data_IF_126658611163
#
_entry.id   IF_126658611163
#
_cell.length_a   1.000
_cell.length_b   1.000
_cell.length_c   1.000
_cell.angle_alpha   90.00
_cell.angle_beta   90.00
_cell.angle_gamma   90.00
#
_symmetry.space_group_name_H-M   'P 1'
#
loop_
_entity.id
_entity.type
_entity.pdbx_description
1 polymer ?
#
# COMPACT_ATOMS: atom_id res chain seq x y z
N UNK A 1 -5.60 23.07 27.08
CA UNK A 1 -4.88 22.57 27.98
C UNK A 1 -4.34 20.86 27.82
N UNK A 2 -3.67 20.20 27.62
CA UNK A 2 -3.48 19.16 27.18
C UNK A 2 -3.36 18.29 28.83
N UNK A 3 -4.32 17.38 28.71
CA UNK A 3 -3.61 16.87 30.40
C UNK A 3 -2.19 15.80 30.02
N UNK A 4 -1.57 15.94 31.07
CA UNK A 4 0.09 15.23 30.89
C UNK A 4 -0.48 13.93 30.95
N UNK A 5 -0.89 13.06 30.18
CA UNK A 5 -0.29 11.73 29.90
C UNK A 5 0.48 10.92 30.93
N UNK A 6 0.09 10.40 32.15
CA UNK A 6 0.89 9.38 32.40
C UNK A 6 2.23 8.41 31.76
N UNK A 7 3.86 8.61 32.27
CA UNK A 7 4.30 7.50 31.69
C UNK A 7 4.22 6.15 31.39
N UNK A 8 3.37 5.77 32.19
CA UNK A 8 2.94 4.59 32.22
C UNK A 8 1.52 4.42 31.47
N UNK A 9 0.60 5.00 30.81
CA UNK A 9 -0.44 4.95 29.94
C UNK A 9 0.47 5.28 28.60
N UNK A 10 1.25 6.04 28.52
CA UNK A 10 2.34 5.77 27.25
C UNK A 10 3.07 4.97 26.55
N UNK A 11 3.41 3.93 27.83
CA UNK A 11 4.29 2.51 27.55
C UNK A 11 2.86 1.83 26.95
N UNK A 12 1.69 1.50 27.93
CA UNK A 12 1.13 0.55 28.03
C UNK A 12 0.32 0.81 26.37
N UNK A 13 -0.25 2.23 25.94
CA UNK A 13 -0.54 1.94 24.20
C UNK A 13 0.42 2.09 23.09
N UNK A 14 1.79 2.28 24.33
CA UNK A 14 2.76 2.23 22.74
C UNK A 14 3.12 0.17 22.33
N UNK A 15 3.23 -0.07 23.83
CA UNK A 15 2.98 -1.91 23.65
C UNK A 15 1.85 -1.81 22.41
N UNK A 16 0.42 -1.81 22.98
CA UNK A 16 -0.34 -2.27 22.43
C UNK A 16 -0.24 -2.31 20.82
N UNK A 17 0.16 -1.09 20.42
CA UNK A 17 0.07 -0.58 19.21
C UNK A 17 1.29 -0.91 18.80
N UNK A 18 2.37 -1.26 19.27
CA UNK A 18 3.22 -2.17 18.77
C UNK A 18 3.13 -4.00 18.56
N UNK A 19 1.84 -4.32 19.50
CA UNK A 19 1.81 -5.78 19.02
C UNK A 19 0.48 -6.08 18.13
N UNK A 20 -0.07 -4.74 17.52
CA UNK A 20 -1.52 -4.71 16.79
C UNK A 20 -1.01 -4.62 15.56
N UNK A 21 0.15 -3.94 15.48
CA UNK A 21 1.13 -3.88 14.07
C UNK A 21 1.49 -4.89 13.83
N UNK A 22 2.32 -5.79 14.55
CA UNK A 22 3.00 -6.86 14.01
C UNK A 22 1.81 -7.91 13.97
N UNK A 23 0.71 -8.24 14.33
CA UNK A 23 -0.28 -9.40 14.35
C UNK A 23 -0.96 -8.73 12.58
N UNK A 24 -1.27 -7.26 12.04
CA UNK A 24 -1.92 -7.39 11.13
C UNK A 24 -0.29 -7.19 10.10
N UNK A 25 1.09 -6.87 10.53
CA UNK A 25 2.48 -7.49 9.55
C UNK A 25 2.71 -8.77 9.56
N UNK A 26 1.99 -9.29 10.40
CA UNK A 26 2.56 -10.99 10.23
C UNK A 26 2.39 -11.59 9.42
N UNK A 27 1.20 -11.35 8.56
CA UNK A 27 1.07 -12.55 7.10
C UNK A 27 1.61 -11.57 6.56
N UNK A 28 2.29 -10.30 6.16
CA UNK A 28 3.22 -10.08 4.78
C UNK A 28 4.58 -10.31 5.45
N UNK A 29 5.29 -10.47 6.57
CA UNK A 29 6.07 -11.27 7.17
C UNK A 29 6.11 -12.34 6.72
N UNK A 30 5.31 -13.66 6.80
CA UNK A 30 5.13 -14.57 6.52
C UNK A 30 5.50 -15.02 4.95
N UNK A 31 4.57 -14.44 4.25
CA UNK A 31 4.73 -13.98 2.93
C UNK A 31 6.21 -13.63 2.48
N UNK A 32 6.75 -13.39 3.01
CA UNK A 32 8.22 -12.57 2.58
C UNK A 32 9.12 -13.91 2.74
N UNK A 33 9.39 -14.34 4.26
CA UNK A 33 10.03 -15.73 4.61
C UNK A 33 9.28 -16.97 3.48
N UNK A 34 8.04 -16.91 3.10
CA UNK A 34 7.65 -17.96 2.37
C UNK A 34 8.36 -18.11 1.13
N UNK A 35 8.43 -16.86 0.14
CA UNK A 35 9.34 -16.58 -1.23
C UNK A 35 11.14 -16.91 -0.74
N UNK A 36 11.07 -17.70 0.01
CA UNK A 36 12.32 -17.62 -0.06
C UNK A 36 12.11 -19.45 0.38
N UNK A 37 11.41 -20.21 0.19
CA UNK A 37 11.73 -21.12 0.53
C UNK A 37 10.89 -22.47 -0.78
N UNK A 38 11.81 -23.41 -0.87
CA UNK A 38 11.46 -24.78 -1.50
C UNK A 38 10.26 -24.90 -2.00
N UNK A 39 9.81 -25.58 -3.30
CA UNK A 39 8.46 -25.83 -3.49
C UNK A 39 8.30 -26.79 -2.01
N UNK A 40 9.21 -27.76 -2.15
CA UNK A 40 8.94 -29.17 -0.97
C UNK A 40 9.10 -28.54 0.75
N UNK A 41 9.73 -27.39 1.03
CA UNK A 41 9.47 -26.77 2.21
C UNK A 41 8.20 -25.89 2.43
N UNK A 42 7.62 -25.53 1.87
CA UNK A 42 6.64 -24.63 1.21
C UNK A 42 5.20 -25.20 1.63
N UNK A 43 5.38 -26.96 1.13
CA UNK A 43 4.43 -27.46 1.40
C UNK A 43 3.89 -28.46 2.76
N UNK A 44 5.36 -28.51 3.42
CA UNK A 44 5.51 -29.08 4.88
C UNK A 44 4.76 -28.49 5.80
N UNK A 45 4.77 -26.80 5.44
CA UNK A 45 3.44 -26.29 6.31
C UNK A 45 4.47 -24.85 7.14
N UNK A 46 4.07 -24.59 8.55
CA UNK A 46 4.64 -23.57 8.88
C UNK A 46 5.90 -23.59 9.31
N UNK A 47 7.00 -22.64 8.91
CA UNK A 47 8.28 -22.83 9.42
C UNK A 47 8.56 -21.37 9.17
N UNK A 48 9.26 -20.85 10.26
CA UNK A 48 9.63 -19.18 10.20
C UNK A 48 11.39 -19.15 9.56
N UNK A 49 11.90 -20.21 9.53
CA UNK A 49 13.69 -20.08 9.16
C UNK A 49 13.33 -20.95 7.50
N UNK A 50 13.68 -20.03 6.69
CA UNK A 50 13.47 -20.88 4.95
C UNK A 50 15.10 -21.20 4.76
N UNK A 51 15.31 -22.17 3.81
CA UNK A 51 16.38 -23.01 3.09
C UNK A 51 17.11 -21.44 2.57
N UNK A 52 16.75 -20.39 2.43
CA UNK A 52 17.21 -19.50 1.30
C UNK A 52 17.31 -19.24 0.04
N UNK A 53 16.54 -19.71 -0.44
CA UNK A 53 16.50 -19.97 -2.00
C UNK A 53 16.04 -19.23 -3.26
N UNK A 54 16.33 -18.75 -4.33
CA UNK A 54 15.54 -18.31 -4.90
C UNK A 54 15.17 -19.02 -6.42
N UNK A 55 15.31 -20.18 -6.34
CA UNK A 55 14.70 -21.18 -7.45
C UNK A 55 13.40 -20.51 -7.74
N UNK A 56 12.18 -20.35 -7.00
CA UNK A 56 11.24 -19.75 -6.84
C UNK A 56 11.15 -18.42 -7.88
N UNK A 57 11.78 -17.22 -8.02
CA UNK A 57 11.86 -16.33 -8.37
C UNK A 57 12.39 -16.53 -9.99
N UNK A 58 13.59 -17.21 -10.36
CA UNK A 58 13.89 -17.96 -11.37
C UNK A 58 13.05 -17.92 -12.29
N UNK A 59 12.28 -18.92 -11.61
CA UNK A 59 11.41 -19.97 -12.24
C UNK A 59 9.65 -19.23 -12.85
N UNK A 60 9.46 -18.33 -11.97
CA UNK A 60 8.30 -17.32 -11.93
C UNK A 60 8.65 -16.10 -13.67
N UNK A 61 9.76 -16.22 -13.57
CA UNK A 61 10.58 -14.90 -14.36
C UNK A 61 10.81 -15.65 -15.87
N UNK A 62 11.21 -16.82 -15.93
CA UNK A 62 11.38 -17.98 -16.64
C UNK A 62 10.09 -18.59 -17.62
N UNK A 63 9.03 -18.41 -16.60
CA UNK A 63 8.08 -19.24 -17.27
C UNK A 63 6.59 -18.28 -17.68
N UNK A 64 6.94 -16.96 -17.01
CA UNK A 64 5.50 -15.78 -17.07
C UNK A 64 6.64 -14.68 -17.42
N UNK A 65 7.59 -14.36 -17.29
CA UNK A 65 7.91 -13.16 -18.34
C UNK A 65 7.54 -11.84 -17.54
N UNK A 66 7.56 -12.52 -15.73
CA UNK A 66 6.89 -11.40 -14.92
C UNK A 66 7.18 -10.00 -14.77
N UNK A 67 8.45 -9.34 -15.09
CA UNK A 67 9.16 -8.26 -15.32
C UNK A 67 8.03 -7.52 -16.28
N UNK A 68 7.92 -7.98 -17.59
CA UNK A 68 6.74 -7.02 -18.31
C UNK A 68 4.98 -6.83 -17.34
N UNK A 69 4.62 -7.60 -16.92
CA UNK A 69 3.92 -7.19 -16.31
C UNK A 69 3.51 -6.79 -14.82
N UNK A 70 4.80 -6.90 -14.51
CA UNK A 70 5.04 -5.61 -13.80
C UNK A 70 5.07 -4.23 -14.05
N UNK A 71 5.98 -4.44 -15.00
CA UNK A 71 6.07 -3.09 -16.30
C UNK A 71 4.78 -2.00 -16.24
N UNK A 72 4.27 -3.22 -17.00
CA UNK A 72 2.46 -2.44 -17.55
C UNK A 72 2.15 -1.73 -16.20
N UNK A 73 2.39 -2.66 -14.98
CA UNK A 73 1.17 -1.62 -13.95
C UNK A 73 1.66 -0.50 -13.42
N UNK A 74 3.29 -0.59 -13.47
CA UNK A 74 4.10 0.71 -13.20
C UNK A 74 3.96 1.95 -14.03
N UNK A 75 3.74 1.14 -15.23
CA UNK A 75 3.56 2.29 -16.72
C UNK A 75 2.04 3.09 -16.27
N UNK A 76 0.87 2.07 -16.34
CA UNK A 76 -0.08 2.28 -15.86
C UNK A 76 -0.34 3.24 -14.64
N UNK A 77 0.12 2.63 -13.73
CA UNK A 77 -0.08 3.51 -12.06
C UNK A 77 0.16 4.65 -12.25
N UNK A 78 1.89 4.80 -12.43
CA UNK A 78 2.47 6.13 -12.95
C UNK A 78 1.65 6.91 -13.83
N UNK A 79 1.75 6.30 -14.96
CA UNK A 79 0.93 7.47 -16.06
C UNK A 79 -0.18 7.95 -15.93
N UNK A 80 -1.09 7.13 -15.26
CA UNK A 80 -2.90 7.37 -15.27
C UNK A 80 -2.61 8.42 -14.08
N UNK A 81 -1.51 8.74 -12.86
CA UNK A 81 -1.60 9.70 -11.67
C UNK A 81 -1.12 10.62 -12.41
N UNK A 82 -0.01 10.40 -13.45
CA UNK A 82 0.65 12.12 -14.10
C UNK A 82 -0.54 12.86 -14.63
N UNK A 83 -0.96 12.06 -15.70
CA UNK A 83 -2.23 12.44 -16.67
C UNK A 83 -3.67 13.00 -15.53
N UNK A 84 -3.91 12.02 -14.66
CA UNK A 84 -5.15 12.62 -13.59
C UNK A 84 -4.69 13.85 -12.92
N UNK A 85 -3.39 14.52 -12.55
CA UNK A 85 -2.83 15.35 -11.97
C UNK A 85 -2.46 16.80 -12.81
N UNK A 86 -2.21 16.42 -13.92
CA UNK A 86 -2.30 17.37 -15.18
C UNK A 86 -3.70 17.62 -15.34
N UNK A 87 -4.73 17.42 -15.19
CA UNK A 87 -5.90 17.79 -15.09
C UNK A 87 -6.36 18.24 -13.92
N UNK A 88 -6.22 17.67 -13.15
CA UNK A 88 -7.01 18.20 -11.53
C UNK A 88 -5.81 19.10 -11.03
N UNK A 89 -5.16 19.51 -10.77
CA UNK A 89 -4.34 20.63 -10.62
C UNK A 89 -5.04 21.88 -11.13
N UNK A 90 -4.84 21.91 -12.62
CA UNK A 90 -5.60 23.42 -12.97
C UNK A 90 -6.90 23.89 -12.88
N UNK A 91 -7.54 22.05 -13.07
CA UNK A 91 -9.39 22.27 -12.24
C UNK A 91 -9.18 23.00 -11.05
N UNK A 92 -8.22 22.39 -9.99
CA UNK A 92 -8.81 22.68 -8.34
C UNK A 92 -7.73 24.25 -8.39
N UNK A 93 -6.85 24.31 -8.96
CA UNK A 93 -6.77 26.23 -8.65
C UNK A 93 -8.20 26.88 -9.62
N UNK A 94 -8.41 26.82 -10.38
CA UNK A 94 -9.23 27.68 -11.42
C UNK A 94 -10.47 27.54 -10.33
N UNK A 95 -11.06 26.57 -9.55
CA UNK A 95 -11.88 26.63 -8.79
C UNK A 95 -11.05 27.33 -7.19
N UNK A 96 -10.59 27.58 -6.48
CA UNK A 96 -9.72 27.78 -5.50
C UNK A 96 -9.26 29.48 -5.53
N UNK A 97 -8.74 29.61 -7.05
CA UNK A 97 -8.64 31.45 -6.89
C UNK A 97 -9.72 32.18 -7.59
N UNK A 98 -10.37 31.15 -8.84
CA UNK A 98 -11.09 32.25 -9.57
C UNK A 98 -12.98 31.18 -9.19
N UNK A 99 -13.49 31.15 -8.58
CA UNK A 99 -14.51 30.32 -8.07
C UNK A 99 -15.32 31.13 -9.32
N UNK A 100 -16.40 30.17 -9.54
CA UNK A 100 -17.50 30.59 -10.80
C UNK A 100 -18.60 30.08 -10.06
N UNK A 101 -19.83 30.68 -10.70
CA UNK A 101 -21.27 30.46 -10.17
C UNK A 101 -21.73 28.50 -9.89
N UNK A 102 -21.01 28.18 -10.56
CA UNK A 102 -21.34 26.43 -10.77
C UNK A 102 -19.95 25.63 -9.97
N UNK A 103 -18.99 26.26 -9.64
CA UNK A 103 -17.78 25.56 -8.92
C UNK A 103 -18.57 24.76 -7.78
N UNK A 104 -19.46 26.02 -6.99
CA UNK A 104 -19.87 25.02 -5.99
C UNK A 104 -21.05 23.70 -6.05
N UNK A 105 -21.78 23.73 -7.20
CA UNK A 105 -22.52 22.44 -7.70
C UNK A 105 -21.65 21.26 -8.49
N UNK A 106 -20.34 21.25 -8.62
CA UNK A 106 -19.43 20.69 -8.90
C UNK A 106 -18.68 20.31 -8.28
N UNK A 107 -18.91 21.00 -6.86
CA UNK A 107 -17.62 20.30 -5.52
C UNK A 107 -18.56 19.61 -4.99
N UNK A 108 -20.17 19.96 -4.74
CA UNK A 108 -21.04 19.03 -3.96
C UNK A 108 -21.05 17.48 -4.85
N UNK A 109 -21.01 17.79 -6.03
CA UNK A 109 -21.25 16.82 -6.66
C UNK A 109 -20.36 15.61 -6.83
N UNK A 110 -18.27 16.22 -7.11
CA UNK A 110 -17.64 15.12 -6.36
C UNK A 110 -17.67 14.86 -5.06
N UNK A 111 -18.38 15.53 -4.01
CA UNK A 111 -18.52 15.03 -2.73
C UNK A 111 -19.48 14.13 -2.54
N UNK A 112 -20.53 14.09 -3.63
CA UNK A 112 -21.64 12.62 -3.66
C UNK A 112 -20.80 11.68 -4.01
N UNK A 113 -19.78 11.59 -5.00
CA UNK A 113 -19.29 10.49 -5.60
C UNK A 113 -18.37 9.90 -5.08
N UNK A 114 -17.33 10.32 -4.20
CA UNK A 114 -16.81 9.90 -3.06
C UNK A 114 -17.15 8.66 -2.22
N UNK A 115 -16.80 7.64 -3.03
CA UNK A 115 -16.99 6.56 -2.43
C UNK A 115 -15.95 6.03 -1.02
#
# INVERSE_FOLDING_TARGET
MARAVTTQHKTIATVAAWIVALLIFFPILYTIITSFKSEQEAIQGFALIPSGTFESYSEVQAQSGYFKFFLNSVILSVGSTILALIIAIPAAWSMAFSPTKRTKDILMWMLSTKM
#
